data_IF_935504901606
#
_entry.id   IF_935504901606
#
_cell.length_a   1.000
_cell.length_b   1.000
_cell.length_c   1.000
_cell.angle_alpha   90.00
_cell.angle_beta   90.00
_cell.angle_gamma   90.00
#
_symmetry.space_group_name_H-M   'P 1'
#
loop_
_entity.id
_entity.type
_entity.pdbx_description
1 polymer ?
#
# COMPACT_ATOMS: atom_id res chain seq x y z
N UNK A 1 -33.95 34.94 -30.96
CA UNK A 1 -33.43 34.31 -32.31
C UNK A 1 -32.45 33.81 -32.12
N UNK A 2 -32.63 32.22 -32.28
CA UNK A 2 -33.55 31.49 -33.23
C UNK A 2 -33.41 30.24 -32.67
N UNK A 3 -34.24 29.13 -32.41
CA UNK A 3 -34.37 27.85 -32.80
C UNK A 3 -34.28 27.42 -34.00
N UNK A 4 -33.27 26.54 -34.01
CA UNK A 4 -33.26 25.49 -35.47
C UNK A 4 -33.64 23.93 -35.01
N UNK A 5 -34.94 24.08 -35.42
CA UNK A 5 -35.90 22.43 -35.17
C UNK A 5 -35.25 21.29 -36.40
N UNK A 6 -35.52 19.98 -36.21
CA UNK A 6 -36.13 18.75 -36.46
C UNK A 6 -35.25 18.51 -37.65
N UNK A 7 -34.96 17.32 -38.05
CA UNK A 7 -35.06 16.04 -39.35
C UNK A 7 -35.33 14.94 -38.45
N UNK A 8 -36.89 14.70 -37.94
CA UNK A 8 -37.00 12.94 -37.68
C UNK A 8 -37.10 12.21 -39.21
N UNK A 9 -36.43 11.47 -40.00
CA UNK A 9 -37.01 10.25 -40.67
C UNK A 9 -37.75 9.05 -40.10
N UNK A 10 -38.63 8.63 -39.79
CA UNK A 10 -39.69 7.80 -39.02
C UNK A 10 -39.40 6.66 -41.14
N UNK A 11 -38.93 4.93 -40.89
CA UNK A 11 -40.35 4.57 -42.42
C UNK A 11 -39.76 3.22 -41.61
N UNK A 12 -40.89 2.23 -41.47
CA UNK A 12 -40.90 1.21 -41.67
C UNK A 12 -39.88 0.06 -40.83
N UNK A 13 -40.03 -0.87 -39.66
CA UNK A 13 -41.43 -1.73 -39.41
C UNK A 13 -41.34 -2.63 -40.13
N UNK A 14 -40.60 -3.86 -39.89
CA UNK A 14 -41.12 -5.38 -41.00
C UNK A 14 -41.46 -6.38 -39.85
N UNK A 15 -42.13 -6.83 -39.30
CA UNK A 15 -42.51 -7.96 -38.22
C UNK A 15 -41.96 -8.92 -39.67
N UNK A 16 -41.48 -10.59 -38.81
CA UNK A 16 -41.41 -10.97 -39.44
C UNK A 16 -41.12 -12.69 -38.34
N UNK A 17 -42.08 -13.18 -37.87
CA UNK A 17 -42.64 -14.07 -37.21
C UNK A 17 -42.09 -15.93 -38.13
N UNK A 18 -41.46 -16.02 -37.61
CA UNK A 18 -41.08 -17.71 -38.24
C UNK A 18 -39.75 -18.60 -37.48
N UNK A 19 -39.71 -19.49 -36.80
CA UNK A 19 -40.41 -20.69 -36.39
C UNK A 19 -39.14 -21.58 -36.17
N UNK A 20 -39.76 -22.13 -34.49
CA UNK A 20 -39.18 -23.16 -34.25
C UNK A 20 -39.08 -24.56 -34.64
N UNK A 21 -37.78 -24.61 -35.08
CA UNK A 21 -37.01 -25.76 -35.87
C UNK A 21 -36.16 -26.41 -34.80
N UNK A 22 -36.73 -27.26 -34.01
CA UNK A 22 -35.95 -28.57 -33.55
C UNK A 22 -35.80 -29.27 -34.29
N UNK A 23 -33.95 -29.85 -35.26
CA UNK A 23 -33.94 -30.67 -36.12
C UNK A 23 -32.87 -31.63 -35.13
N UNK A 24 -33.32 -32.98 -34.38
CA UNK A 24 -32.03 -33.50 -33.84
C UNK A 24 -31.71 -34.06 -35.62
N UNK A 25 -30.39 -33.89 -35.67
CA UNK A 25 -29.69 -34.93 -36.44
C UNK A 25 -28.84 -34.91 -36.03
N UNK A 26 -28.18 -36.38 -35.60
CA UNK A 26 -27.65 -37.51 -35.24
C UNK A 26 -26.83 -37.89 -37.08
N UNK A 27 -25.85 -37.09 -37.08
CA UNK A 27 -24.97 -38.04 -38.34
C UNK A 27 -23.92 -38.16 -38.40
N UNK A 28 -23.78 -39.34 -37.68
CA UNK A 28 -22.31 -40.03 -37.50
C UNK A 28 -21.29 -39.33 -38.64
N UNK A 29 -20.66 -38.89 -38.84
CA UNK A 29 -19.39 -38.70 -39.37
C UNK A 29 -17.90 -39.30 -39.04
N UNK A 30 -17.71 -40.56 -39.07
CA UNK A 30 -16.47 -41.11 -38.99
C UNK A 30 -15.46 -40.82 -39.88
N UNK A 31 -14.36 -39.80 -40.15
CA UNK A 31 -13.58 -39.86 -40.94
C UNK A 31 -12.40 -39.25 -40.05
N UNK A 32 -10.94 -39.95 -39.93
CA UNK A 32 -9.99 -39.20 -39.55
C UNK A 32 -9.27 -37.99 -40.11
N UNK A 33 -9.25 -36.76 -39.49
CA UNK A 33 -8.35 -35.58 -40.24
C UNK A 33 -8.29 -34.89 -39.20
N UNK A 34 -6.73 -34.13 -39.16
CA UNK A 34 -6.69 -33.51 -38.15
C UNK A 34 -7.29 -32.35 -37.85
N UNK A 35 -8.08 -32.56 -36.59
CA UNK A 35 -9.03 -31.56 -36.34
C UNK A 35 -8.31 -30.30 -35.72
N UNK A 36 -8.44 -28.86 -36.88
CA UNK A 36 -8.35 -28.01 -36.26
C UNK A 36 -9.01 -27.40 -35.25
N UNK A 37 -8.71 -27.67 -33.91
CA UNK A 37 -9.20 -27.58 -32.71
C UNK A 37 -9.66 -26.09 -32.77
N UNK A 38 -11.47 -26.21 -33.00
CA UNK A 38 -11.89 -25.07 -32.57
C UNK A 38 -11.76 -23.89 -31.20
N UNK A 39 -11.31 -22.81 -30.86
CA UNK A 39 -10.47 -22.26 -29.81
C UNK A 39 -11.47 -21.67 -28.72
N UNK A 40 -11.74 -21.35 -27.55
CA UNK A 40 -13.15 -21.06 -26.68
C UNK A 40 -12.09 -19.68 -25.96
N UNK A 41 -13.13 -18.74 -26.19
CA UNK A 41 -12.12 -17.75 -25.32
C UNK A 41 -12.91 -17.19 -24.27
N UNK A 42 -11.82 -17.49 -23.12
CA UNK A 42 -12.03 -16.81 -21.81
C UNK A 42 -12.26 -15.48 -22.02
N UNK A 43 -13.11 -15.15 -21.25
CA UNK A 43 -13.42 -13.30 -20.75
C UNK A 43 -14.39 -13.87 -19.47
N UNK A 44 -13.00 -13.54 -18.31
CA UNK A 44 -14.01 -13.28 -16.66
C UNK A 44 -13.60 -12.28 -15.99
N UNK A 45 -14.48 -11.67 -15.24
CA UNK A 45 -14.00 -10.33 -14.31
C UNK A 45 -13.75 -10.80 -13.39
N UNK A 46 -12.65 -10.77 -12.52
CA UNK A 46 -12.62 -11.48 -10.92
C UNK A 46 -12.48 -10.08 -9.92
N UNK A 47 -13.02 -9.75 -9.25
CA UNK A 47 -13.11 -8.17 -7.92
C UNK A 47 -12.01 -8.91 -7.41
N UNK A 48 -11.15 -8.03 -7.22
CA UNK A 48 -9.85 -8.32 -6.20
C UNK A 48 -9.86 -6.86 -4.98
N UNK A 49 -9.16 -6.78 -4.23
CA UNK A 49 -9.22 -5.58 -2.98
C UNK A 49 -7.96 -5.74 -3.22
N UNK A 50 -7.04 -4.53 -3.43
CA UNK A 50 -5.86 -4.60 -3.26
C UNK A 50 -5.40 -3.10 -2.23
N UNK A 51 -4.50 -3.27 -1.35
CA UNK A 51 -3.85 -2.24 -0.32
C UNK A 51 -2.86 -1.88 -1.16
N UNK A 52 -3.46 -0.62 -1.78
CA UNK A 52 -2.25 0.47 -1.99
C UNK A 52 -1.77 0.98 -0.96
N UNK A 53 0.04 1.33 -0.51
CA UNK A 53 0.54 2.22 0.37
C UNK A 53 0.15 3.45 0.62
N UNK A 54 -0.58 4.06 -0.32
CA UNK A 54 -0.72 5.52 -0.04
C UNK A 54 -2.51 5.63 -0.64
N UNK A 55 -3.65 4.94 -1.02
CA UNK A 55 -5.20 4.77 -1.33
C UNK A 55 -5.06 3.84 -0.19
N UNK A 56 -5.09 3.20 0.18
CA UNK A 56 -5.34 2.03 0.80
C UNK A 56 -5.93 1.35 0.32
N UNK A 57 -6.94 0.24 1.18
CA UNK A 57 -7.28 -0.63 0.32
C UNK A 57 -8.94 -0.38 -0.79
N UNK A 58 -8.63 -0.45 -1.89
CA UNK A 58 -9.14 -0.17 -3.24
C UNK A 58 -9.81 -1.51 -4.07
N UNK A 59 -10.62 -1.77 -4.61
CA UNK A 59 -11.59 -2.21 -5.16
C UNK A 59 -11.20 -2.30 -6.65
N UNK A 60 -10.57 -3.70 -7.73
CA UNK A 60 -10.60 -3.70 -8.34
C UNK A 60 -11.23 -4.34 -9.50
N UNK A 61 -11.84 -4.49 -10.62
CA UNK A 61 -12.49 -5.29 -11.62
C UNK A 61 -11.15 -5.78 -12.46
N UNK A 62 -10.80 -7.12 -12.19
CA UNK A 62 -9.74 -7.40 -12.89
C UNK A 62 -10.52 -8.64 -14.29
N UNK A 63 -10.21 -8.05 -15.63
CA UNK A 63 -10.59 -8.38 -16.75
C UNK A 63 -9.78 -9.58 -17.44
N UNK A 64 -9.80 -10.96 -17.32
CA UNK A 64 -8.67 -11.75 -17.52
C UNK A 64 -9.48 -12.11 -19.16
N UNK A 65 -8.71 -12.19 -20.23
CA UNK A 65 -9.25 -12.56 -21.24
C UNK A 65 -7.84 -13.82 -22.41
N UNK A 66 -8.02 -14.90 -22.39
CA UNK A 66 -7.70 -16.11 -22.84
C UNK A 66 -7.72 -17.00 -23.82
N UNK A 67 -7.20 -17.60 -24.41
CA UNK A 67 -8.21 -18.66 -25.13
C UNK A 67 -7.64 -19.62 -24.94
N UNK A 68 -8.25 -21.09 -24.71
CA UNK A 68 -8.10 -22.39 -24.80
C UNK A 68 -8.61 -23.34 -25.68
N UNK A 69 -8.49 -24.50 -25.80
CA UNK A 69 -9.21 -25.52 -27.22
C UNK A 69 -10.44 -25.66 -26.81
N UNK A 70 -11.50 -25.34 -27.48
CA UNK A 70 -13.01 -26.06 -26.90
C UNK A 70 -12.94 -27.62 -26.75
N UNK A 71 -12.16 -28.31 -27.05
CA UNK A 71 -12.58 -29.86 -26.71
C UNK A 71 -10.67 -30.34 -26.19
N UNK A 72 -10.14 -31.32 -25.94
CA UNK A 72 -9.31 -32.08 -26.38
C UNK A 72 -9.31 -33.35 -25.69
N UNK A 73 -8.38 -33.94 -26.11
CA UNK A 73 -8.44 -35.75 -25.42
C UNK A 73 -7.28 -35.96 -24.11
N UNK A 74 -7.20 -36.65 -23.82
CA UNK A 74 -6.60 -37.53 -22.90
C UNK A 74 -4.92 -37.71 -23.46
N UNK A 75 -3.56 -36.73 -22.93
CA UNK A 75 -2.46 -36.71 -23.64
C UNK A 75 -2.58 -35.55 -24.25
N UNK A 76 -3.31 -34.83 -24.55
CA UNK A 76 -3.04 -33.09 -25.40
C UNK A 76 -2.54 -32.56 -24.34
N UNK A 77 -1.67 -31.57 -24.89
CA UNK A 77 -1.34 -30.29 -24.07
C UNK A 77 -1.71 -29.05 -24.46
N UNK A 78 -2.26 -28.69 -23.16
CA UNK A 78 -3.17 -27.20 -23.28
C UNK A 78 -2.04 -26.39 -23.00
N UNK A 79 -2.57 -25.41 -24.08
CA UNK A 79 -1.63 -23.97 -23.66
C UNK A 79 -2.31 -22.77 -23.89
N UNK A 80 -2.59 -21.50 -22.57
CA UNK A 80 -2.85 -20.49 -22.48
C UNK A 80 -2.33 -19.75 -23.77
N UNK A 81 -3.36 -19.24 -24.83
CA UNK A 81 -2.97 -18.39 -25.41
C UNK A 81 -3.39 -17.30 -25.49
N UNK A 82 -3.10 -16.14 -26.12
CA UNK A 82 -3.41 -14.49 -25.99
C UNK A 82 -4.07 -13.79 -24.57
N UNK A 83 -3.14 -14.84 -23.23
CA UNK A 83 -3.48 -14.14 -22.10
C UNK A 83 -3.17 -12.80 -21.74
N UNK A 84 -4.27 -12.26 -21.27
CA UNK A 84 -4.14 -10.51 -20.68
C UNK A 84 -5.09 -10.52 -19.83
N UNK A 85 -4.53 -9.55 -18.65
CA UNK A 85 -5.53 -8.63 -17.71
C UNK A 85 -5.35 -7.38 -17.96
N UNK A 86 -6.53 -7.25 -18.02
CA UNK A 86 -7.04 -5.42 -17.96
C UNK A 86 -8.00 -5.01 -16.99
N UNK A 87 -7.42 -4.16 -16.40
CA UNK A 87 -8.16 -3.50 -15.06
C UNK A 87 -7.90 -2.12 -15.36
N UNK A 88 -8.70 -1.75 -14.75
CA UNK A 88 -9.31 0.06 -14.43
C UNK A 88 -8.95 0.52 -13.20
N UNK A 89 -8.21 1.47 -13.36
CA UNK A 89 -7.20 1.66 -11.74
C UNK A 89 -8.42 3.06 -12.02
N UNK A 90 -8.73 3.33 -10.67
CA UNK A 90 -9.82 4.44 -10.17
C UNK A 90 -9.55 5.30 -10.04
N UNK A 91 -10.12 6.67 -9.59
CA UNK A 91 -9.49 8.22 -9.28
C UNK A 91 -8.74 8.20 -8.61
N UNK A 92 -9.29 7.66 -7.21
CA UNK A 92 -7.72 7.52 -6.41
C UNK A 92 -6.76 7.00 -6.48
N UNK A 93 -6.17 6.04 -7.17
CA UNK A 93 -5.10 5.40 -7.54
C UNK A 93 -4.54 6.24 -8.66
N UNK A 94 -5.06 7.19 -9.86
CA UNK A 94 -4.76 8.09 -10.49
C UNK A 94 -3.66 9.13 -9.68
N UNK A 95 -4.95 9.85 -8.41
CA UNK A 95 -4.43 10.87 -7.72
C UNK A 95 -3.47 10.54 -7.11
N UNK A 96 -3.63 9.31 -6.58
CA UNK A 96 -2.23 8.83 -5.78
C UNK A 96 -0.59 9.23 -6.79
N UNK A 97 -1.15 8.29 -7.62
CA UNK A 97 -0.21 8.15 -8.62
C UNK A 97 0.40 9.61 -9.19
N UNK A 98 -0.41 10.77 -9.12
CA UNK A 98 0.18 12.54 -9.86
C UNK A 98 0.58 12.87 -8.42
N UNK A 99 -0.04 12.77 -7.14
CA UNK A 99 0.33 12.60 -6.00
C UNK A 99 1.88 12.48 -5.61
N UNK A 100 2.31 11.40 -6.39
CA UNK A 100 3.57 10.82 -5.78
C UNK A 100 5.16 11.32 -7.24
N UNK A 101 4.22 11.96 -7.95
CA UNK A 101 4.96 12.53 -9.65
C UNK A 101 4.98 11.56 -10.32
N UNK A 102 3.96 10.38 -10.68
CA UNK A 102 4.34 9.49 -11.65
C UNK A 102 3.61 9.96 -12.69
N UNK A 103 4.56 10.21 -13.89
CA UNK A 103 4.11 9.97 -15.27
C UNK A 103 4.17 8.78 -16.25
N UNK A 104 4.64 7.80 -15.53
CA UNK A 104 4.25 6.38 -16.18
C UNK A 104 4.39 5.56 -14.98
N UNK A 105 3.57 4.50 -15.64
CA UNK A 105 3.58 3.02 -14.50
C UNK A 105 4.32 2.00 -15.55
N UNK A 106 4.60 1.27 -14.19
CA UNK A 106 5.16 -0.41 -15.26
C UNK A 106 5.26 -1.31 -14.29
N UNK A 107 5.25 -2.49 -14.98
CA UNK A 107 4.80 -3.63 -13.42
C UNK A 107 4.82 -5.26 -13.83
N UNK A 108 4.49 -5.81 -13.20
CA UNK A 108 4.21 -7.53 -13.07
C UNK A 108 2.94 -7.61 -12.19
N UNK A 109 2.42 -8.81 -12.88
CA UNK A 109 0.93 -9.30 -11.96
C UNK A 109 1.31 -10.50 -12.09
N UNK A 110 1.98 -11.55 -10.83
CA UNK A 110 2.17 -12.51 -11.01
C UNK A 110 0.36 -13.58 -10.63
N UNK A 111 -0.32 -14.48 -11.59
CA UNK A 111 -1.57 -14.87 -11.44
C UNK A 111 -1.25 -16.75 -11.02
N UNK A 112 -2.23 -17.30 -9.85
CA UNK A 112 -1.50 -18.61 -10.23
C UNK A 112 -3.45 -18.79 -10.57
N UNK A 113 -3.25 -20.31 -10.96
CA UNK A 113 -4.25 -20.68 -11.62
C UNK A 113 -4.40 -22.68 -11.03
N UNK A 114 -5.28 -23.52 -10.75
CA UNK A 114 -5.30 -24.37 -10.52
C UNK A 114 -5.90 -25.24 -12.21
N UNK A 115 -5.37 -26.40 -12.71
CA UNK A 115 -6.28 -27.06 -13.89
C UNK A 115 -6.35 -28.72 -13.53
N UNK A 116 -7.90 -28.92 -13.15
CA UNK A 116 -8.26 -30.25 -12.88
C UNK A 116 -8.00 -31.22 -14.36
N UNK A 117 -7.48 -32.01 -13.54
CA UNK A 117 -6.99 -33.45 -14.32
C UNK A 117 -6.38 -33.12 -15.54
N UNK A 118 -5.18 -32.20 -15.25
CA UNK A 118 -3.67 -32.03 -15.87
C UNK A 118 -2.60 -32.35 -14.96
N UNK A 119 -1.48 -32.29 -15.50
CA UNK A 119 -0.01 -32.33 -15.18
C UNK A 119 0.97 -31.19 -15.75
N UNK A 120 1.40 -30.34 -15.28
CA UNK A 120 1.15 -29.56 -13.81
C UNK A 120 -0.58 -29.33 -13.48
N UNK A 121 -1.02 -29.44 -12.43
CA UNK A 121 -2.11 -28.62 -12.20
C UNK A 121 -2.18 -27.85 -11.66
N UNK A 122 -1.14 -27.01 -10.92
CA UNK A 122 -0.60 -25.94 -10.56
C UNK A 122 -0.66 -25.21 -11.39
N UNK A 123 -1.02 -24.12 -11.88
CA UNK A 123 0.29 -23.16 -13.18
C UNK A 123 0.43 -21.81 -12.76
N UNK A 124 1.43 -21.13 -12.61
CA UNK A 124 1.95 -20.03 -12.30
C UNK A 124 2.44 -18.91 -13.84
N UNK A 125 1.73 -18.02 -13.59
CA UNK A 125 2.17 -16.93 -14.92
C UNK A 125 2.30 -15.65 -14.48
N UNK A 126 3.16 -14.84 -14.75
CA UNK A 126 3.62 -13.69 -14.53
C UNK A 126 3.12 -12.63 -15.53
N UNK A 127 2.87 -12.05 -15.52
CA UNK A 127 2.43 -11.15 -16.75
C UNK A 127 3.43 -9.60 -16.39
N UNK A 128 3.69 -8.89 -17.64
CA UNK A 128 4.10 -7.54 -17.87
C UNK A 128 2.99 -6.84 -18.18
N UNK A 129 2.94 -5.02 -16.98
CA UNK A 129 2.62 -4.55 -17.47
C UNK A 129 3.31 -3.45 -18.11
N UNK A 130 3.52 -3.21 -19.92
CA UNK A 130 4.15 -2.15 -20.58
C UNK A 130 4.16 -0.76 -19.92
N UNK A 131 5.02 -0.11 -20.43
CA UNK A 131 5.36 1.30 -19.82
C UNK A 131 4.14 1.96 -20.18
N UNK A 132 3.25 2.20 -19.25
CA UNK A 132 1.98 3.02 -19.46
C UNK A 132 1.71 3.93 -19.06
N UNK A 133 1.17 5.17 -19.68
CA UNK A 133 1.34 6.94 -19.64
C UNK A 133 0.42 7.20 -18.27
N UNK A 134 0.72 7.50 -17.08
CA UNK A 134 -0.19 7.66 -16.10
C UNK A 134 -0.66 9.06 -16.43
N UNK A 135 -2.00 9.83 -16.61
CA UNK A 135 -2.94 10.53 -16.68
C UNK A 135 -2.72 12.04 -16.19
N UNK A 136 -2.34 12.71 -16.84
CA UNK A 136 -1.66 14.10 -16.27
C UNK A 136 -3.12 15.44 -15.91
N UNK A 137 -3.79 14.66 -16.53
CA UNK A 137 -5.20 15.68 -16.78
C UNK A 137 -5.59 15.78 -15.08
N UNK A 138 -6.26 17.04 -14.84
CA UNK A 138 -7.13 16.98 -13.08
C UNK A 138 -8.51 18.21 -13.72
N UNK A 139 -9.35 16.96 -13.14
CA UNK A 139 -10.89 18.17 -13.67
C UNK A 139 -10.85 19.42 -12.63
N UNK A 140 -11.89 19.96 -12.27
CA UNK A 140 -12.38 21.53 -11.59
C UNK A 140 -11.71 21.05 -10.03
N UNK A 141 -11.71 19.84 -9.82
CA UNK A 141 -11.32 19.41 -7.97
C UNK A 141 -10.27 18.94 -7.81
N UNK A 142 -9.67 18.90 -9.14
CA UNK A 142 -7.99 18.46 -8.74
C UNK A 142 -7.84 16.83 -9.03
N UNK A 143 -8.89 16.24 -9.39
CA UNK A 143 -8.94 14.78 -9.59
C UNK A 143 -8.71 14.47 -10.97
N UNK A 144 -7.69 13.49 -11.42
CA UNK A 144 -7.00 12.70 -12.40
C UNK A 144 -8.52 11.84 -12.74
N UNK A 145 -8.41 11.63 -14.06
CA UNK A 145 -9.54 10.78 -14.53
C UNK A 145 -8.65 8.62 -14.31
N UNK A 146 -9.85 7.90 -14.10
CA UNK A 146 -9.64 6.56 -14.62
C UNK A 146 -8.59 6.51 -15.78
N UNK A 147 -8.17 5.21 -15.50
CA UNK A 147 -7.45 4.90 -16.51
C UNK A 147 -6.77 3.01 -16.18
N UNK A 148 -7.17 2.70 -17.91
CA UNK A 148 -6.68 1.46 -17.83
C UNK A 148 -5.45 0.87 -18.34
N UNK A 149 -4.71 -0.20 -17.50
CA UNK A 149 -3.45 -0.72 -17.32
C UNK A 149 -3.89 -2.28 -18.02
N UNK A 150 -2.90 -3.06 -18.75
CA UNK A 150 -2.83 -4.28 -19.12
C UNK A 150 -1.84 -4.49 -19.00
N UNK A 151 -1.80 -6.06 -18.48
CA UNK A 151 -0.95 -7.20 -18.17
C UNK A 151 -0.98 -8.12 -19.28
N UNK A 152 0.78 -8.55 -20.11
CA UNK A 152 0.91 -9.86 -21.13
C UNK A 152 1.72 -10.23 -20.45
N UNK A 153 1.46 -12.15 -20.31
CA UNK A 153 2.46 -12.76 -20.08
C UNK A 153 2.88 -13.77 -20.77
N UNK A 154 3.61 -14.81 -20.32
CA UNK A 154 4.29 -16.08 -21.18
C UNK A 154 2.91 -17.01 -21.17
N UNK A 155 2.63 -18.15 -22.09
CA UNK A 155 1.78 -19.59 -21.66
C UNK A 155 1.90 -20.08 -20.95
N UNK A 156 1.07 -20.53 -20.01
CA UNK A 156 1.44 -22.14 -19.09
C UNK A 156 1.14 -23.06 -20.30
N UNK A 157 1.80 -24.46 -19.67
CA UNK A 157 1.20 -25.10 -20.59
C UNK A 157 0.90 -26.48 -19.30
N UNK A 158 0.02 -27.50 -19.80
CA UNK A 158 0.05 -28.39 -18.89
C UNK A 158 -0.87 -30.06 -19.69
N UNK A 159 -0.61 -31.26 -19.55
CA UNK A 159 -1.01 -32.45 -20.18
C UNK A 159 -2.36 -32.69 -19.27
N UNK A 160 -3.28 -32.82 -20.17
CA UNK A 160 -4.68 -33.80 -19.86
C UNK A 160 -4.44 -35.30 -19.44
N UNK A 161 -4.60 -35.58 -17.89
CA UNK A 161 -4.17 -36.54 -17.65
C UNK A 161 -5.41 -37.87 -17.55
N UNK A 162 -6.83 -37.11 -17.06
CA UNK A 162 -8.12 -37.84 -17.42
C UNK A 162 -9.37 -37.46 -18.07
N UNK A 163 -10.06 -38.21 -18.69
CA UNK A 163 -11.10 -37.72 -19.26
C UNK A 163 -12.12 -37.27 -18.22
N UNK A 164 -13.48 -36.55 -18.89
CA UNK A 164 -14.15 -35.30 -17.96
C UNK A 164 -13.91 -33.84 -18.46
N UNK A 165 -13.99 -33.47 -17.48
CA UNK A 165 -13.74 -31.74 -17.33
C UNK A 165 -12.91 -31.41 -16.64
N UNK A 166 -11.76 -30.86 -17.40
CA UNK A 166 -10.12 -29.79 -16.98
C UNK A 166 -11.34 -28.45 -16.60
N UNK A 167 -11.24 -28.04 -15.61
CA UNK A 167 -11.87 -26.64 -14.89
C UNK A 167 -10.50 -25.55 -14.48
N UNK A 168 -10.24 -24.75 -14.94
CA UNK A 168 -9.37 -23.65 -15.12
C UNK A 168 -10.09 -22.66 -13.60
N UNK A 169 -9.28 -22.42 -12.43
CA UNK A 169 -9.92 -22.03 -11.60
C UNK A 169 -8.42 -21.22 -10.94
N UNK A 170 -8.70 -19.52 -10.78
CA UNK A 170 -8.04 -18.64 -9.94
C UNK A 170 -7.90 -19.23 -8.57
N UNK A 171 -6.64 -19.20 -7.96
CA UNK A 171 -6.21 -19.44 -6.80
C UNK A 171 -5.38 -18.22 -6.01
N UNK A 172 -4.37 -17.27 -7.09
CA UNK A 172 -3.92 -16.84 -6.10
C UNK A 172 -3.47 -15.27 -7.22
N UNK A 173 -3.25 -14.08 -6.29
CA UNK A 173 -2.29 -12.97 -7.38
C UNK A 173 -1.86 -12.32 -6.21
N UNK A 174 -0.57 -11.59 -7.12
CA UNK A 174 0.39 -10.57 -6.15
C UNK A 174 0.69 -9.95 -7.56
N UNK A 175 1.24 -8.09 -6.99
CA UNK A 175 1.16 -7.15 -7.70
C UNK A 175 2.50 -7.11 -7.52
N UNK A 176 3.24 -6.11 -8.96
CA UNK A 176 4.47 -5.55 -8.24
C UNK A 176 4.81 -4.07 -9.46
N UNK A 177 4.37 -3.25 -8.50
CA UNK A 177 4.01 -1.61 -9.79
C UNK A 177 5.36 -0.54 -9.09
N UNK A 178 6.06 -0.38 -10.20
CA UNK A 178 7.02 0.61 -10.34
C UNK A 178 6.41 1.94 -10.86
N UNK A 179 5.89 2.81 -10.38
CA UNK A 179 5.52 4.13 -10.85
C UNK A 179 6.79 4.99 -10.86
N UNK A 180 6.96 5.64 -12.52
CA UNK A 180 8.17 6.74 -12.66
C UNK A 180 7.83 8.15 -13.03
N UNK A 181 8.67 8.28 -12.42
CA UNK A 181 8.61 10.39 -12.94
C UNK A 181 9.22 10.98 -14.03
N UNK A 182 9.07 11.85 -15.02
CA UNK A 182 9.08 12.40 -15.98
C UNK A 182 11.20 11.91 -16.40
N UNK A 183 11.60 12.31 -15.61
CA UNK A 183 13.27 11.58 -15.51
C UNK A 183 13.16 10.39 -15.77
N UNK A 184 12.07 9.24 -15.43
CA UNK A 184 12.53 7.95 -15.41
C UNK A 184 12.57 7.24 -14.52
N UNK A 185 12.95 8.17 -12.81
CA UNK A 185 13.28 7.71 -11.52
C UNK A 185 11.99 6.74 -10.64
N UNK A 186 11.88 5.83 -10.27
CA UNK A 186 10.90 5.59 -9.34
C UNK A 186 10.52 6.53 -8.33
N UNK A 187 9.19 6.25 -7.77
CA UNK A 187 8.95 7.15 -7.36
C UNK A 187 8.26 6.89 -5.56
N UNK A 188 7.93 5.10 -6.05
CA UNK A 188 8.00 4.03 -4.48
C UNK A 188 9.14 3.90 -4.43
N UNK A 189 9.47 3.73 -2.80
CA UNK A 189 10.61 2.50 -2.45
C UNK A 189 10.33 1.43 -2.93
N UNK A 190 11.59 0.55 -3.59
CA UNK A 190 10.98 -0.62 -3.33
C UNK A 190 10.38 -1.54 -2.73
N UNK A 191 10.21 -1.16 -1.34
CA UNK A 191 9.63 -2.54 -0.02
C UNK A 191 8.20 -1.83 -0.42
N UNK A 192 7.69 -0.64 -1.09
CA UNK A 192 6.19 -0.26 -1.25
C UNK A 192 5.73 -0.59 -2.66
N UNK A 193 6.60 -1.00 -3.91
CA UNK A 193 6.49 -1.65 -5.00
C UNK A 193 5.16 -2.92 -4.94
N UNK A 194 6.04 -3.56 -3.89
CA UNK A 194 4.51 -5.09 -3.63
C UNK A 194 3.57 -4.25 -3.50
N UNK A 195 2.26 -4.55 -4.44
CA UNK A 195 0.82 -4.21 -4.25
C UNK A 195 0.17 -5.67 -3.45
N UNK A 196 -0.43 -6.14 -2.55
CA UNK A 196 -1.06 -7.30 -1.74
C UNK A 196 -2.29 -6.66 -2.16
N UNK A 197 -2.64 -8.56 -2.86
CA UNK A 197 -3.88 -7.80 -3.35
C UNK A 197 -4.92 -9.21 -3.24
N UNK A 198 -6.17 -9.61 -2.88
CA UNK A 198 -6.57 -10.83 -2.62
C UNK A 198 -8.15 -10.99 -2.86
N UNK A 199 -8.52 -11.95 -3.62
CA UNK A 199 -9.99 -11.82 -4.08
C UNK A 199 -11.00 -11.75 -3.19
N UNK A 200 -12.21 -11.43 -3.86
CA UNK A 200 -13.26 -10.63 -2.94
C UNK A 200 -13.96 -11.85 -2.75
N UNK A 201 -14.64 -12.19 -1.12
CA UNK A 201 -15.37 -13.21 -0.82
C UNK A 201 -16.80 -13.61 -1.84
N UNK A 202 -17.00 -14.80 -1.66
CA UNK A 202 -17.94 -15.19 -2.64
C UNK A 202 -18.57 -14.50 -3.81
N UNK A 203 -17.31 -14.63 -4.91
CA UNK A 203 -17.98 -14.42 -6.11
C UNK A 203 -16.65 -16.23 -7.02
N UNK A 204 -17.17 -16.23 -8.08
CA UNK A 204 -16.47 -17.92 -9.01
C UNK A 204 -15.18 -17.47 -8.89
N UNK A 205 -14.31 -17.77 -9.19
CA UNK A 205 -12.90 -17.97 -9.08
C UNK A 205 -13.25 -19.23 -10.60
N UNK A 206 -13.78 -19.44 -11.30
CA UNK A 206 -13.46 -20.35 -12.60
C UNK A 206 -13.55 -19.69 -13.36
N UNK A 207 -12.31 -19.40 -14.22
CA UNK A 207 -12.10 -18.95 -15.39
C UNK A 207 -12.55 -19.48 -16.81
N UNK A 208 -12.57 -21.14 -16.86
CA UNK A 208 -12.93 -21.79 -17.92
C UNK A 208 -13.36 -23.25 -17.92
N UNK A 209 -13.63 -23.92 -18.92
CA UNK A 209 -13.41 -25.40 -18.68
C UNK A 209 -13.19 -26.03 -19.84
N UNK A 210 -12.94 -26.81 -20.06
CA UNK A 210 -12.48 -27.83 -21.10
C UNK A 210 -12.77 -29.25 -21.21
N UNK A 211 -13.52 -29.43 -22.03
CA UNK A 211 -14.46 -30.94 -22.19
C UNK A 211 -13.15 -32.38 -22.79
N UNK A 212 -12.57 -33.05 -21.66
CA UNK A 212 -11.87 -34.03 -22.07
C UNK A 212 -12.35 -35.18 -22.48
N UNK A 213 -12.11 -35.37 -24.01
CA UNK A 213 -12.63 -36.90 -24.10
C UNK A 213 -11.57 -38.03 -23.36
N UNK A 214 -11.89 -39.09 -23.89
CA UNK A 214 -11.21 -40.38 -23.19
C UNK A 214 -9.93 -40.27 -24.50
N UNK A 215 -8.79 -41.09 -24.33
CA UNK A 215 -7.13 -41.75 -24.89
C UNK A 215 -8.69 -42.50 -26.09
N UNK A 216 -7.99 -42.70 -27.35
CA UNK A 216 -8.52 -43.59 -27.87
C UNK A 216 -8.25 -45.29 -27.67
N UNK A 217 -9.01 -46.11 -26.91
CA UNK A 217 -8.55 -46.97 -26.90
C UNK A 217 -7.88 -48.14 -28.26
N UNK A 218 -6.05 -48.23 -28.32
CA UNK A 218 -5.68 -48.90 -28.96
C UNK A 218 -6.51 -50.17 -29.09
N UNK A 219 -7.28 -49.99 -30.81
CA UNK A 219 -7.53 -51.55 -31.07
C UNK A 219 -7.08 -52.69 -30.60
N UNK A 220 -7.34 -53.61 -30.10
CA UNK A 220 -6.26 -54.83 -29.48
C UNK A 220 -5.96 -55.41 -30.78
N UNK A 221 -4.71 -55.14 -30.98
CA UNK A 221 -3.77 -56.43 -31.71
C UNK A 221 -3.95 -57.96 -31.36
N UNK A 222 -4.38 -58.42 -31.88
CA UNK A 222 -4.93 -60.24 -32.12
C UNK A 222 -3.51 -60.53 -30.95
N UNK A 223 -3.20 -60.94 -29.69
CA UNK A 223 -2.33 -61.61 -29.08
C UNK A 223 -2.67 -62.75 -29.42
N UNK A 224 -1.16 -63.64 -29.38
CA UNK A 224 -1.23 -65.08 -29.74
C UNK A 224 -1.66 -65.45 -28.21
N UNK A 225 -2.18 -66.70 -28.00
CA UNK A 225 -2.27 -67.29 -26.89
C UNK A 225 -0.99 -67.76 -26.24
N UNK A 226 -0.93 -67.11 -24.74
CA UNK A 226 0.17 -67.34 -24.10
C UNK A 226 0.02 -68.53 -23.11
N UNK A 227 0.76 -69.61 -23.11
CA UNK A 227 0.29 -70.88 -22.26
C UNK A 227 0.07 -70.82 -20.88
N UNK A 228 -0.89 -71.85 -20.40
CA UNK A 228 -1.71 -71.80 -19.32
C UNK A 228 -0.67 -71.73 -18.07
N UNK A 229 -0.93 -70.91 -16.98
CA UNK A 229 0.09 -71.25 -15.82
C UNK A 229 -0.41 -71.70 -14.73
N UNK A 230 -0.13 -73.13 -14.42
CA UNK A 230 -0.32 -73.84 -13.16
C UNK A 230 -0.69 -73.41 -11.97
N UNK A 231 -1.82 -73.52 -11.73
CA UNK A 231 -2.45 -73.35 -9.96
C UNK A 231 -1.39 -74.24 -8.62
N UNK A 232 -1.18 -72.90 -8.35
CA UNK A 232 -1.06 -73.05 -6.87
C UNK A 232 -2.04 -72.37 -6.02
N UNK A 233 -2.32 -73.71 -4.92
CA UNK A 233 -3.91 -73.45 -3.96
C UNK A 233 -3.07 -72.30 -3.29
N UNK A 234 -3.96 -71.03 -3.02
CA UNK A 234 -4.47 -70.46 -1.82
C UNK A 234 -4.13 -70.92 -0.27
N UNK A 235 -3.11 -70.15 0.62
CA UNK A 235 -3.36 -70.48 2.04
C UNK A 235 -5.07 -69.62 2.36
N UNK A 236 -5.29 -70.31 3.72
CA UNK A 236 -6.97 -69.96 4.21
C UNK A 236 -6.41 -68.58 4.98
N UNK A 237 -7.63 -67.29 5.05
CA UNK A 237 -7.35 -66.11 5.54
C UNK A 237 -7.15 -66.49 7.47
N UNK A 238 -6.73 -66.09 8.05
CA UNK A 238 -6.33 -65.68 9.66
C UNK A 238 -7.30 -64.64 10.06
N UNK A 239 -8.25 -64.83 11.23
CA UNK A 239 -9.18 -63.64 11.21
C UNK A 239 -7.96 -62.64 12.15
N UNK A 240 -7.62 -61.34 11.56
CA UNK A 240 -7.33 -59.81 12.43
C UNK A 240 -7.96 -59.49 13.44
N UNK A 241 -8.13 -59.40 14.64
CA UNK A 241 -9.15 -59.03 15.37
C UNK A 241 -9.42 -57.11 15.64
N UNK A 242 -10.66 -56.80 15.51
CA UNK A 242 -11.34 -55.41 15.28
C UNK A 242 -10.82 -54.79 16.84
N UNK A 243 -9.89 -53.71 17.02
CA UNK A 243 -9.93 -53.10 18.13
C UNK A 243 -10.78 -52.05 18.70
N UNK A 244 -11.54 -51.65 19.36
CA UNK A 244 -12.56 -51.42 20.11
C UNK A 244 -12.33 -49.99 20.31
N UNK A 245 -13.36 -48.83 20.54
CA UNK A 245 -13.23 -47.64 20.17
C UNK A 245 -13.15 -47.69 22.08
N UNK A 246 -12.42 -47.02 22.36
CA UNK A 246 -11.80 -46.12 23.20
C UNK A 246 -12.59 -44.94 24.13
N UNK A 247 -13.77 -44.38 24.33
CA UNK A 247 -14.27 -43.32 25.22
C UNK A 247 -13.33 -42.44 25.85
N UNK A 248 -13.06 -41.12 25.04
CA UNK A 248 -12.38 -39.88 25.92
C UNK A 248 -13.27 -39.02 26.54
N UNK A 249 -13.40 -39.03 27.86
CA UNK A 249 -14.66 -38.29 28.84
C UNK A 249 -14.40 -36.90 28.36
N UNK A 250 -15.40 -35.74 28.49
CA UNK A 250 -15.78 -34.54 28.28
C UNK A 250 -15.32 -33.85 29.20
N UNK A 251 -14.89 -32.79 29.12
CA UNK A 251 -14.13 -31.50 30.58
C UNK A 251 -15.31 -31.00 30.84
N UNK A 252 -15.76 -30.84 32.49
CA UNK A 252 -16.52 -30.02 32.70
C UNK A 252 -16.47 -28.47 33.11
N UNK A 253 -17.28 -28.07 32.91
CA UNK A 253 -17.42 -26.37 32.81
C UNK A 253 -17.26 -26.50 34.25
N UNK A 254 -15.67 -25.44 34.67
CA UNK A 254 -15.55 -24.84 35.68
C UNK A 254 -16.41 -23.65 35.99
N UNK A 255 -17.05 -23.31 36.92
CA UNK A 255 -17.66 -22.00 37.22
C UNK A 255 -16.74 -21.06 37.64
N UNK A 256 -16.30 -20.06 37.20
CA UNK A 256 -15.75 -19.09 37.89
C UNK A 256 -16.51 -17.71 38.67
N UNK A 257 -16.53 -17.47 39.60
CA UNK A 257 -17.18 -16.33 40.88
C UNK A 257 -17.26 -15.23 39.81
N UNK A 258 -18.31 -14.79 40.20
CA UNK A 258 -18.56 -13.51 39.62
C UNK A 258 -17.99 -12.38 40.58
N UNK A 259 -16.76 -10.88 40.23
CA UNK A 259 -16.33 -10.16 40.78
C UNK A 259 -17.45 -9.52 41.76
N UNK A 260 -17.25 -8.93 43.11
CA UNK A 260 -18.16 -8.19 43.84
C UNK A 260 -17.95 -6.66 43.63
N UNK A 261 -18.50 -5.67 43.11
CA UNK A 261 -18.80 -4.58 43.42
C UNK A 261 -17.57 -3.42 43.90
N UNK A 262 -17.05 -3.00 43.06
CA UNK A 262 -16.09 -2.22 43.91
C UNK A 262 -17.05 -0.69 44.31
N UNK A 263 -16.80 0.18 45.66
CA UNK A 263 -17.52 1.14 45.41
C UNK A 263 -17.27 2.51 44.53
N UNK A 264 -18.62 2.74 44.48
CA UNK A 264 -18.32 4.28 43.84
C UNK A 264 -17.32 5.76 44.79
N UNK A 265 -16.54 6.33 43.73
CA UNK A 265 -15.90 7.35 44.43
C UNK A 265 -16.77 8.66 43.96
N UNK A 266 -16.86 9.18 45.40
CA UNK A 266 -17.84 10.30 45.47
C UNK A 266 -17.49 11.48 44.62
N UNK A 267 -17.84 11.92 43.70
CA UNK A 267 -17.64 13.43 43.11
C UNK A 267 -17.48 14.33 43.48
N UNK A 268 -15.90 15.31 44.08
CA UNK A 268 -15.73 16.33 44.25
C UNK A 268 -16.23 17.25 43.48
N UNK A 269 -16.65 18.65 43.35
CA UNK A 269 -16.87 19.58 42.52
C UNK A 269 -15.53 20.10 41.84
N UNK A 270 -15.15 20.35 41.09
CA UNK A 270 -14.08 20.55 40.08
C UNK A 270 -14.06 22.32 39.61
N UNK A 271 -13.22 23.26 40.14
CA UNK A 271 -13.40 24.94 39.62
C UNK A 271 -13.62 24.73 38.34
N UNK A 272 -14.97 25.77 38.24
CA UNK A 272 -15.63 26.17 37.13
C UNK A 272 -14.20 26.84 36.29
N UNK A 273 -13.62 26.74 35.38
CA UNK A 273 -12.90 27.37 34.27
C UNK A 273 -13.27 28.45 34.26
N UNK A 274 -12.93 29.90 34.05
CA UNK A 274 -12.76 31.30 33.46
C UNK A 274 -12.47 30.80 31.93
N UNK A 275 -13.54 31.08 31.38
CA UNK A 275 -13.62 31.49 29.94
C UNK A 275 -12.59 32.10 29.04
N UNK A 276 -11.26 31.47 28.73
CA UNK A 276 -10.48 32.38 27.99
C UNK A 276 -11.18 32.08 26.30
N UNK A 277 -11.37 32.80 25.89
CA UNK A 277 -11.66 33.70 24.57
C UNK A 277 -11.32 31.89 24.26
N UNK A 278 -11.81 30.78 22.89
CA UNK A 278 -12.09 29.72 21.88
C UNK A 278 -10.56 30.77 20.83
N UNK A 279 -9.62 29.85 20.57
CA UNK A 279 -8.90 30.00 19.52
C UNK A 279 -9.64 30.12 18.51
N UNK A 280 -9.93 30.37 17.31
CA UNK A 280 -10.59 29.95 15.96
C UNK A 280 -9.95 28.53 15.69
N UNK A 281 -10.81 27.93 15.58
CA UNK A 281 -10.75 26.42 14.69
C UNK A 281 -9.29 26.59 14.25
N UNK A 282 -8.81 25.76 14.02
CA UNK A 282 -7.82 25.42 12.67
C UNK A 282 -8.86 24.56 11.80
N UNK A 283 -8.35 24.86 10.56
CA UNK A 283 -9.76 24.42 9.39
C UNK A 283 -9.36 22.90 9.49
N UNK A 284 -10.60 22.41 9.88
CA UNK A 284 -10.64 21.13 9.69
C UNK A 284 -10.60 19.92 8.59
N UNK A 285 -9.60 19.28 9.24
CA UNK A 285 -8.88 18.64 7.77
C UNK A 285 -10.42 17.70 7.25
N UNK A 286 -10.56 17.89 5.79
CA UNK A 286 -11.94 17.66 4.95
C UNK A 286 -11.43 16.22 4.96
N UNK A 287 -12.58 15.40 5.53
CA UNK A 287 -12.64 13.89 5.29
C UNK A 287 -12.02 13.21 4.30
N UNK A 288 -10.57 13.39 4.13
CA UNK A 288 -9.89 12.28 3.53
C UNK A 288 -9.59 11.35 4.14
N UNK A 289 -9.15 9.95 3.75
CA UNK A 289 -7.90 8.93 4.58
C UNK A 289 -6.83 9.83 4.88
N UNK A 290 -6.08 9.69 6.28
CA UNK A 290 -5.19 9.79 6.70
C UNK A 290 -4.15 9.15 6.24
N UNK A 291 -3.24 9.46 5.65
CA UNK A 291 -1.90 8.35 5.62
C UNK A 291 -0.64 8.95 6.51
N UNK A 292 -0.44 7.99 7.59
CA UNK A 292 0.37 7.93 8.85
C UNK A 292 2.02 7.63 8.52
N UNK A 293 2.96 8.54 8.32
CA UNK A 293 4.15 8.73 7.87
C UNK A 293 5.41 8.78 9.02
N UNK A 294 6.48 8.01 9.11
CA UNK A 294 7.23 8.38 10.92
C UNK A 294 8.65 8.77 9.91
N UNK A 295 9.23 9.59 10.19
CA UNK A 295 10.82 10.06 9.49
C UNK A 295 11.52 10.48 10.70
N UNK A 296 12.72 9.91 10.72
CA UNK A 296 13.77 10.11 11.15
C UNK A 296 14.43 10.73 10.66
N UNK A 297 14.58 12.01 11.66
CA UNK A 297 15.24 13.75 11.66
C UNK A 297 16.45 13.75 12.13
N UNK A 298 17.60 13.65 10.98
CA UNK A 298 18.88 14.29 11.51
C UNK A 298 19.31 15.62 10.75
N UNK A 299 20.06 16.58 11.65
CA UNK A 299 20.39 17.98 11.19
C UNK A 299 21.07 18.52 12.18
N UNK A 300 21.52 19.77 11.76
CA UNK A 300 22.23 20.92 11.92
C UNK A 300 21.84 21.83 12.69
N UNK A 301 21.91 22.28 13.79
CA UNK A 301 21.45 23.65 14.36
C UNK A 301 22.90 24.40 14.51
N UNK A 302 22.68 26.17 13.87
CA UNK A 302 23.45 26.98 14.15
C UNK A 302 23.16 28.27 15.23
N UNK A 303 23.99 28.22 15.77
CA UNK A 303 23.64 29.83 16.98
C UNK A 303 24.79 30.98 16.44
N UNK A 304 24.63 32.01 15.69
CA UNK A 304 25.76 32.66 15.03
C UNK A 304 26.29 33.61 16.28
N UNK A 305 25.52 34.12 17.15
CA UNK A 305 25.57 34.58 18.48
C UNK A 305 26.69 34.21 19.63
N UNK A 306 26.90 32.96 19.52
CA UNK A 306 28.33 32.58 20.11
C UNK A 306 29.38 31.63 19.17
N UNK A 307 29.10 32.31 18.25
CA UNK A 307 29.46 30.93 16.81
C UNK A 307 29.47 29.80 16.82
N UNK A 308 28.26 29.36 17.14
CA UNK A 308 27.84 27.78 18.22
C UNK A 308 27.61 26.82 16.65
N UNK A 309 27.79 25.87 16.69
CA UNK A 309 26.93 24.77 16.29
C UNK A 309 26.50 23.53 16.59
N UNK A 310 25.67 22.50 16.56
CA UNK A 310 25.11 21.48 17.26
C UNK A 310 24.65 20.47 16.12
N UNK A 311 24.89 18.98 16.52
CA UNK A 311 24.37 18.28 15.55
C UNK A 311 23.09 17.61 16.05
N UNK A 312 21.51 18.14 15.44
CA UNK A 312 20.50 17.61 15.42
C UNK A 312 19.93 15.96 15.23
N UNK A 313 19.82 15.06 16.29
CA UNK A 313 19.27 13.37 15.89
C UNK A 313 20.24 12.34 16.77
N UNK A 314 19.52 11.52 16.22
CA UNK A 314 18.31 11.00 15.17
C UNK A 314 17.30 11.55 16.71
N UNK A 315 16.08 12.33 15.82
CA UNK A 315 14.87 12.67 15.96
C UNK A 315 13.81 11.67 15.24
N UNK A 316 12.44 12.01 15.57
CA UNK A 316 11.44 11.25 15.59
C UNK A 316 10.36 12.25 14.95
N UNK A 317 9.83 12.52 13.42
CA UNK A 317 9.10 13.20 13.29
C UNK A 317 7.88 12.45 12.79
N UNK A 318 6.52 12.36 13.48
CA UNK A 318 5.11 11.49 12.94
C UNK A 318 4.57 12.23 12.68
N UNK A 319 3.66 12.17 11.38
CA UNK A 319 2.98 12.65 11.08
C UNK A 319 1.66 12.20 10.23
N UNK A 320 0.54 12.50 10.49
CA UNK A 320 -0.73 12.26 9.62
C UNK A 320 -1.14 13.16 8.50
N UNK A 321 -1.40 12.79 7.34
CA UNK A 321 -0.80 13.83 5.94
C UNK A 321 -2.46 13.12 5.17
N UNK A 322 -2.97 14.62 5.11
CA UNK A 322 -4.42 14.14 3.73
C UNK A 322 -3.67 14.67 2.90
N UNK A 323 -3.55 13.52 1.67
CA UNK A 323 -3.04 13.14 0.45
C UNK A 323 -3.76 14.55 -0.44
N UNK A 324 -5.39 14.08 0.06
CA UNK A 324 -6.18 15.03 -1.05
C UNK A 324 -6.44 16.60 -0.91
N UNK A 325 -6.09 16.87 0.83
CA UNK A 325 -5.83 18.43 1.00
C UNK A 325 -4.56 18.96 0.90
N UNK A 326 -3.55 17.94 0.72
CA UNK A 326 -1.64 18.26 0.99
C UNK A 326 -1.76 18.74 2.63
N UNK A 327 -2.54 19.03 3.15
CA UNK A 327 -2.70 19.63 4.99
C UNK A 327 -1.61 18.31 5.46
N UNK A 328 -0.90 18.35 6.85
CA UNK A 328 -0.52 17.48 7.67
C UNK A 328 -0.81 18.12 8.65
N UNK A 329 -0.49 17.25 9.78
CA UNK A 329 -0.31 17.29 11.16
C UNK A 329 0.39 16.44 12.08
N UNK A 330 1.73 16.68 12.93
CA UNK A 330 2.06 15.41 13.49
C UNK A 330 2.96 16.03 14.84
N UNK A 331 3.75 14.98 15.14
CA UNK A 331 4.57 14.82 16.46
C UNK A 331 5.91 15.11 16.46
N UNK A 332 6.69 15.66 17.23
CA UNK A 332 8.11 15.79 17.05
C UNK A 332 8.88 15.12 18.64
N UNK A 333 9.36 14.54 18.24
CA UNK A 333 10.63 14.32 19.66
C UNK A 333 12.08 14.32 18.95
N UNK A 334 12.94 15.35 19.63
CA UNK A 334 14.39 15.75 19.31
C UNK A 334 14.96 15.62 20.25
N UNK A 335 16.19 14.74 20.69
CA UNK A 335 17.28 14.13 21.53
C UNK A 335 17.41 15.76 22.20
N UNK A 336 18.05 15.94 23.45
CA UNK A 336 18.87 16.76 23.92
C UNK A 336 19.93 17.31 22.90
N UNK A 337 20.15 17.89 22.68
CA UNK A 337 21.36 18.65 21.52
C UNK A 337 22.53 19.37 21.96
N UNK A 338 23.80 18.63 21.59
CA UNK A 338 25.13 19.43 22.02
C UNK A 338 25.21 20.64 21.05
N UNK A 339 25.39 21.93 21.63
CA UNK A 339 25.93 23.16 20.42
C UNK A 339 27.40 23.20 20.96
N UNK A 340 28.18 22.95 20.41
CA UNK A 340 29.84 23.68 20.61
C UNK A 340 30.10 25.29 20.14
N UNK A 341 30.27 26.05 21.03
CA UNK A 341 30.63 27.51 20.07
C UNK A 341 31.69 28.21 21.42
N UNK A 342 31.98 29.40 20.58
CA UNK A 342 32.56 30.18 21.30
C UNK A 342 32.35 31.51 21.83
N UNK A 343 32.39 32.31 22.85
CA UNK A 343 32.19 33.52 23.11
C UNK A 343 32.86 34.46 22.60
N UNK A 344 33.07 35.54 22.22
CA UNK A 344 34.01 36.77 21.83
C UNK A 344 34.96 35.86 20.57
N UNK A 345 35.00 34.47 20.42
CA UNK A 345 36.29 34.02 19.40
C UNK A 345 36.90 33.64 20.44
N UNK A 346 37.44 33.43 21.83
CA UNK A 346 38.08 33.14 22.79
C UNK A 346 38.25 31.98 23.71
N UNK A 347 36.58 32.17 24.19
CA UNK A 347 36.11 31.27 25.26
C UNK A 347 35.05 30.26 24.42
N UNK A 348 36.03 28.69 24.75
CA UNK A 348 35.23 27.81 24.35
C UNK A 348 34.35 27.50 25.60
N UNK A 349 32.65 27.30 24.42
CA UNK A 349 31.42 27.33 24.95
C UNK A 349 30.69 25.59 24.99
N UNK A 350 30.22 24.90 25.98
CA UNK A 350 29.50 23.78 25.23
C UNK A 350 27.84 23.59 25.76
N UNK A 351 26.81 23.64 25.46
CA UNK A 351 25.83 23.46 25.86
C UNK A 351 25.25 22.73 25.22
N UNK A 352 24.30 22.01 26.74
CA UNK A 352 23.08 21.10 26.13
C UNK A 352 22.22 21.44 26.40
N UNK A 353 21.16 21.32 25.18
CA UNK A 353 19.69 22.20 25.40
C UNK A 353 18.62 20.99 24.72
N UNK A 354 17.68 21.19 25.79
CA UNK A 354 16.43 20.11 25.43
C UNK A 354 15.48 20.96 24.44
N UNK A 355 14.51 20.87 23.60
CA UNK A 355 13.51 20.85 22.96
C UNK A 355 12.22 20.13 23.47
N UNK A 356 11.38 20.65 23.35
CA UNK A 356 9.73 20.32 23.80
C UNK A 356 8.80 21.23 23.17
N UNK A 357 7.85 20.24 22.28
CA UNK A 357 7.14 21.03 21.71
C UNK A 357 6.00 21.13 22.23
N UNK A 358 5.19 22.35 21.77
CA UNK A 358 4.12 22.93 21.83
C UNK A 358 2.76 22.72 21.13
N UNK A 359 2.21 21.88 21.20
CA UNK A 359 0.86 21.77 19.98
C UNK A 359 1.46 21.20 19.37
N UNK A 360 0.53 20.56 18.00
CA UNK A 360 0.76 20.00 16.97
C UNK A 360 1.49 20.85 15.77
N UNK A 361 2.73 19.75 15.24
CA UNK A 361 3.07 20.49 14.08
C UNK A 361 2.13 20.59 12.93
N UNK A 362 1.99 21.52 12.28
CA UNK A 362 0.94 21.57 11.37
C UNK A 362 1.94 22.07 10.01
N UNK A 363 1.28 21.48 8.82
CA UNK A 363 2.40 21.56 7.50
C UNK A 363 1.19 21.63 6.13
N UNK A 364 1.70 22.36 4.99
CA UNK A 364 1.43 21.77 3.91
C UNK A 364 2.26 21.07 2.83
N UNK A 365 1.52 20.27 1.79
CA UNK A 365 2.27 20.18 0.80
C UNK A 365 2.41 20.92 -0.64
N UNK A 366 3.24 21.10 -1.53
CA UNK A 366 2.97 21.76 -2.38
C UNK A 366 2.62 20.40 -3.48
N UNK A 367 1.67 20.91 -4.28
CA UNK A 367 1.14 20.59 -5.35
C UNK A 367 2.39 19.25 -5.98
N UNK A 368 2.19 17.80 -6.09
CA UNK A 368 2.61 16.61 -6.51
C UNK A 368 3.82 16.14 -5.73
N UNK A 369 3.38 16.69 -3.90
CA UNK A 369 4.09 16.14 -2.72
C UNK A 369 5.70 16.51 -3.22
N UNK A 370 6.19 17.43 -3.80
CA UNK A 370 7.37 17.77 -4.07
C UNK A 370 8.02 18.60 -2.89
N UNK A 371 7.39 19.41 -2.69
CA UNK A 371 8.32 20.38 -1.45
C UNK A 371 6.89 20.39 0.16
N UNK A 372 7.69 21.12 0.77
CA UNK A 372 6.80 21.43 2.00
C UNK A 372 6.64 22.48 2.74
N UNK A 373 5.73 22.89 3.37
CA UNK A 373 5.98 23.83 4.32
C UNK A 373 5.57 23.18 5.81
N UNK A 374 6.33 23.22 7.02
CA UNK A 374 5.97 23.00 8.03
C UNK A 374 5.75 24.21 9.40
N UNK A 375 4.81 24.44 10.41
CA UNK A 375 5.33 25.52 11.29
C UNK A 375 5.17 24.43 12.80
N UNK A 376 6.22 24.76 13.35
CA UNK A 376 6.22 24.14 14.68
C UNK A 376 6.48 25.25 16.04
N UNK A 377 6.03 25.23 16.82
CA UNK A 377 6.04 25.61 18.04
C UNK A 377 6.73 25.09 19.56
N UNK A 378 7.53 25.61 19.72
CA UNK A 378 8.21 24.66 20.76
C UNK A 378 8.79 25.93 22.03
N UNK A 379 9.23 24.93 22.94
CA UNK A 379 9.74 25.44 24.47
C UNK A 379 11.57 25.01 24.23
N UNK A 380 12.59 26.03 24.07
CA UNK A 380 13.83 26.03 24.03
C UNK A 380 14.27 25.80 25.45
N UNK A 381 15.15 24.64 26.23
CA UNK A 381 15.26 24.93 27.22
C UNK A 381 16.97 24.44 27.38
N UNK A 382 17.56 24.87 28.31
CA UNK A 382 19.03 25.01 28.44
C UNK A 382 19.61 23.69 29.75
N UNK A 383 19.69 22.87 29.38
CA UNK A 383 20.13 21.83 30.72
C UNK A 383 21.37 22.14 31.63
N UNK A 384 22.34 22.13 30.35
CA UNK A 384 23.93 22.63 31.38
C UNK A 384 24.53 23.54 30.18
N UNK A 385 25.31 24.47 30.75
CA UNK A 385 26.34 25.43 30.32
C UNK A 385 27.50 25.30 30.67
N UNK A 386 28.76 24.79 29.80
CA UNK A 386 30.05 24.43 30.32
C UNK A 386 30.98 25.63 29.44
N UNK A 387 31.95 26.57 30.52
CA UNK A 387 32.55 27.48 29.29
C UNK A 387 34.66 27.14 30.71
N UNK A 388 35.28 27.38 29.89
CA UNK A 388 36.36 27.45 30.70
C UNK A 388 36.69 25.94 31.23
N UNK A 389 36.15 24.88 31.03
CA UNK A 389 36.28 23.37 31.76
C UNK A 389 35.38 23.66 33.49
N UNK A 390 34.62 25.04 33.59
CA UNK A 390 34.03 24.48 34.76
C UNK A 390 32.37 23.89 34.59
N UNK A 391 32.93 23.55 36.06
CA UNK A 391 31.39 22.62 36.24
C UNK A 391 29.81 23.50 35.86
N UNK A 392 28.81 22.88 35.33
CA UNK A 392 27.56 23.13 34.82
C UNK A 392 27.08 24.44 35.20
N UNK A 393 26.79 25.64 34.71
CA UNK A 393 26.73 27.15 35.48
C UNK A 393 25.11 27.05 35.78
N UNK A 394 24.62 26.31 35.26
CA UNK A 394 22.52 26.72 34.58
C UNK A 394 22.12 25.93 36.07
N UNK A 395 21.01 25.80 36.25
CA UNK A 395 19.85 25.63 36.91
C UNK A 395 18.86 24.73 35.90
N UNK A 396 18.82 23.23 36.31
CA UNK A 396 17.91 21.90 35.01
C UNK A 396 16.04 22.86 34.49
N UNK A 397 16.10 23.92 34.92
CA UNK A 397 15.01 24.88 34.71
C UNK A 397 14.92 25.85 33.73
N UNK A 398 16.27 26.09 33.05
CA UNK A 398 16.32 26.91 32.39
C UNK A 398 15.33 27.01 31.16
N UNK A 399 14.31 27.88 30.61
CA UNK A 399 13.90 27.92 29.07
C UNK A 399 13.75 29.20 28.75
N UNK A 400 13.03 28.84 27.22
CA UNK A 400 12.60 30.49 26.56
C UNK A 400 10.97 30.93 27.65
N UNK A 401 10.82 32.02 27.39
CA UNK A 401 10.42 32.91 28.65
C UNK A 401 8.90 33.02 27.44
N UNK A 402 9.05 32.47 26.41
CA UNK A 402 7.67 32.62 25.23
C UNK A 402 8.22 31.38 24.64
N UNK A 403 7.22 30.35 23.31
CA UNK A 403 7.63 29.57 22.85
C UNK A 403 7.74 30.54 21.64
N UNK A 404 8.63 29.54 21.10
CA UNK A 404 9.27 29.78 19.71
C UNK A 404 8.82 29.11 18.36
N UNK A 405 8.65 30.14 17.60
CA UNK A 405 8.26 29.59 16.20
C UNK A 405 9.04 28.99 15.47
N UNK A 406 9.13 28.03 14.69
CA UNK A 406 9.80 27.51 13.64
C UNK A 406 9.30 27.19 12.69
N UNK A 407 9.69 27.92 11.47
CA UNK A 407 8.96 27.16 10.65
C UNK A 407 10.06 26.85 9.28
N UNK A 408 9.77 25.70 9.46
CA UNK A 408 10.60 24.65 8.08
C UNK A 408 9.90 24.88 6.69
N UNK A 409 10.66 24.73 5.50
CA UNK A 409 10.55 24.83 4.37
C UNK A 409 11.41 23.89 4.05
N UNK A 410 10.78 22.76 2.71
CA UNK A 410 12.00 22.30 1.87
C UNK A 410 12.45 23.52 1.23
N UNK A 411 13.90 23.19 0.15
CA UNK A 411 14.49 23.67 -0.47
C UNK A 411 14.01 24.41 -1.92
N UNK A 412 12.45 24.17 -2.13
CA UNK A 412 11.83 24.48 -3.37
C UNK A 412 12.46 23.98 -4.96
N UNK A 413 13.06 22.99 -4.52
CA UNK A 413 13.77 22.46 -5.59
C UNK A 413 12.97 20.86 -6.31
N UNK A 414 11.76 20.79 -5.20
CA UNK A 414 10.99 19.21 -5.92
C UNK A 414 11.89 18.15 -5.48
N UNK A 415 12.88 18.40 -4.22
CA UNK A 415 13.62 17.31 -3.48
C UNK A 415 12.68 16.39 -2.43
N UNK A 416 11.74 17.34 -1.85
CA UNK A 416 11.09 16.31 -0.67
C UNK A 416 9.97 15.90 -2.11
N UNK A 417 9.94 14.33 -0.85
CA UNK A 417 8.83 13.55 -1.04
C UNK A 417 8.24 12.98 0.28
N UNK A 418 7.14 12.88 0.78
CA UNK A 418 6.71 12.47 2.02
C UNK A 418 7.16 10.84 2.19
N UNK A 419 7.34 9.96 1.30
CA UNK A 419 7.70 8.78 1.00
C UNK A 419 8.98 8.12 1.02
N UNK A 420 10.12 9.34 0.68
CA UNK A 420 11.46 9.30 0.56
C UNK A 420 12.17 10.14 2.02
N UNK A 421 11.37 11.28 2.68
CA UNK A 421 11.81 12.70 3.32
C UNK A 421 12.80 13.15 2.30
N UNK A 422 13.51 14.25 3.13
CA UNK A 422 13.92 15.19 2.16
C UNK A 422 14.53 16.27 3.17
N UNK A 423 15.50 17.38 2.68
CA UNK A 423 16.05 18.19 3.41
C UNK A 423 15.12 19.48 3.67
N UNK A 424 14.54 20.03 4.80
CA UNK A 424 13.70 21.20 5.31
C UNK A 424 15.23 21.75 6.11
N UNK A 425 15.02 23.29 6.15
CA UNK A 425 15.45 24.20 6.65
C UNK A 425 14.36 25.33 7.69
N UNK A 426 15.45 25.95 7.97
CA UNK A 426 14.85 27.06 8.62
C UNK A 426 15.25 28.40 9.39
N UNK A 427 14.87 29.33 9.18
CA UNK A 427 15.49 30.75 10.53
C UNK A 427 14.44 30.75 11.08
N UNK A 428 15.03 30.84 12.61
CA UNK A 428 14.00 31.32 14.03
C UNK A 428 14.83 32.31 15.09
N UNK A 429 13.79 32.62 15.73
CA UNK A 429 14.57 33.94 16.60
C UNK A 429 14.17 33.07 18.22
N UNK A 430 15.13 33.05 18.82
CA UNK A 430 15.58 32.86 20.36
C UNK A 430 14.81 34.17 21.48
N UNK A 431 13.86 34.09 22.25
CA UNK A 431 13.58 35.25 23.23
C UNK A 431 14.58 35.02 24.01
N UNK A 432 13.81 35.77 25.20
CA UNK A 432 14.37 36.25 26.11
C UNK A 432 14.76 34.47 27.10
N UNK A 433 15.49 33.79 27.75
CA UNK A 433 15.58 32.82 28.86
C UNK A 433 14.71 33.32 30.36
N UNK A 434 14.48 32.14 30.86
CA UNK A 434 13.46 32.65 32.27
C UNK A 434 13.68 31.21 32.99
N UNK A 435 13.97 31.43 34.16
CA UNK A 435 14.70 30.06 35.65
C UNK A 435 15.92 29.48 34.81
N UNK A 436 16.77 30.60 34.74
CA UNK A 436 18.29 30.11 34.58
C UNK A 436 19.05 30.50 35.87
N UNK A 437 18.52 30.64 36.76
CA UNK A 437 19.08 31.01 38.27
C UNK A 437 19.83 32.25 37.98
N UNK A 438 21.23 32.25 38.71
CA UNK A 438 21.95 33.38 38.78
C UNK A 438 22.68 33.97 37.11
N UNK A 439 22.20 32.89 36.26
CA UNK A 439 22.87 33.20 34.79
C UNK A 439 21.67 33.71 33.88
N UNK A 440 20.41 34.30 34.41
CA UNK A 440 19.42 34.74 33.70
C UNK A 440 19.82 35.89 33.07
N UNK A 441 20.38 36.50 33.58
CA UNK A 441 20.98 38.05 33.36
C UNK A 441 22.48 37.93 31.91
N UNK A 442 23.10 36.92 32.55
CA UNK A 442 24.27 36.76 31.46
C UNK A 442 23.76 36.25 30.22
N UNK A 443 23.20 35.07 30.26
CA UNK A 443 22.36 34.22 29.25
C UNK A 443 21.90 35.05 28.08
N UNK A 444 20.43 35.68 28.91
CA UNK A 444 19.62 36.52 28.31
C UNK A 444 20.68 38.33 27.35
N UNK A 445 22.08 38.23 27.86
CA UNK A 445 22.85 39.31 26.73
C UNK A 445 23.48 38.12 26.07
N UNK A 446 23.54 37.48 25.49
CA UNK A 446 23.70 36.26 24.36
C UNK A 446 23.45 35.51 24.01
N UNK A 447 22.08 34.81 24.02
CA UNK A 447 21.56 33.59 23.57
C UNK A 447 20.19 34.39 22.52
N UNK A 448 19.47 35.54 23.20
CA UNK A 448 18.01 36.13 21.93
C UNK A 448 18.85 36.57 20.90
N UNK A 449 18.83 36.30 19.77
CA UNK A 449 19.03 36.34 18.08
C UNK A 449 17.98 36.07 17.32
N UNK A 450 17.66 36.56 16.31
CA UNK A 450 16.78 36.31 15.11
C UNK A 450 17.25 35.52 13.91
N UNK A 451 18.09 34.64 13.84
CA UNK A 451 19.33 34.53 12.55
C UNK A 451 19.66 32.88 13.46
N UNK A 452 19.11 32.28 13.83
CA UNK A 452 19.49 30.94 14.35
C UNK A 452 19.28 30.18 13.24
N UNK A 453 19.72 28.98 12.39
CA UNK A 453 19.20 28.28 11.98
C UNK A 453 18.88 26.73 12.07
N UNK A 454 18.41 26.36 11.60
CA UNK A 454 17.91 24.30 12.18
C UNK A 454 18.13 23.81 10.46
N UNK A 455 18.73 22.62 10.02
CA UNK A 455 18.57 22.38 8.75
C UNK A 455 18.35 20.60 9.26
N UNK A 456 16.93 20.04 8.83
CA UNK A 456 17.04 18.59 8.84
C UNK A 456 16.73 18.33 7.83
N UNK A 457 17.63 16.77 7.88
CA UNK A 457 17.28 15.71 6.99
C UNK A 457 16.49 15.00 7.30
N UNK A 458 15.22 14.54 6.65
CA UNK A 458 14.36 13.52 7.18
C UNK A 458 14.39 12.73 6.17
N UNK A 459 14.16 11.16 6.73
CA UNK A 459 14.15 9.87 5.70
C UNK A 459 13.25 9.20 6.55
N UNK A 460 12.14 9.13 5.58
CA UNK A 460 11.13 8.05 5.99
C UNK A 460 11.76 6.52 6.67
N UNK A 461 11.03 6.08 8.23
CA UNK A 461 10.74 4.87 8.60
C UNK A 461 9.70 3.77 7.68
N UNK A 462 9.76 2.87 7.26
CA UNK A 462 9.10 1.66 7.24
C UNK A 462 7.99 1.03 7.47
#
# INVERSE_FOLDING_TARGET
MERTLMRRRAIKSVAGVTVVGLAAGVTAALMGGGSAASAATINATINTTCTIPVAGAEEYAANISATIPDTAKVGDSVTLQNFKISILLNVATTDALQILGATTLEGSITAGATLTNASPSNLSITATVPVTAVPQDQDANGDGPAFTITATGPSPTATLTSAGTATLTATTVAAVFNPKNAAGTSVLPVAKQNIPCTFDSGQSLVLGSIPVAAAATPTPVPVTPKPTPVVTPAPTPVATPVPTPVVTPKPTPVVTPAPTPVPTPVVTPKPTPVVTPAPTPAPTPGGGTLTHINFTANGTIGLPTISGSGKVGPGLVSTDVNLKGGTFTGTTTLPDITINGSLAGFIPLTIVSSFTQLGPLTGQLAPGATDLTADLKANLGVKSVKALGILPLTSGNCTTASPVSIHLASNGKGQFSPFTGGTVSSTFAIGKLANCGLLTDILNGIFPGNANTLTLNLVTQD
#
